data_IF_900338815988
#
_entry.id   IF_900338815988
#
_cell.length_a   1.000
_cell.length_b   1.000
_cell.length_c   1.000
_cell.angle_alpha   90.00
_cell.angle_beta   90.00
_cell.angle_gamma   90.00
#
_symmetry.space_group_name_H-M   'P 1'
#
loop_
_entity.id
_entity.type
_entity.pdbx_description
1 polymer ?
#
# COMPACT_ATOMS: atom_id res chain seq x y z
N UNK A 1 21.97 33.03 5.91
CA UNK A 1 21.07 32.40 4.86
C UNK A 1 20.41 31.27 6.00
N UNK A 2 18.95 31.58 6.11
CA UNK A 2 18.61 31.23 6.94
C UNK A 2 18.26 28.96 6.79
N UNK A 3 19.07 28.07 7.52
CA UNK A 3 18.78 26.95 7.88
C UNK A 3 17.35 26.47 7.85
N UNK A 4 16.79 25.98 7.16
CA UNK A 4 15.66 25.66 7.37
C UNK A 4 15.42 24.00 8.19
N UNK A 5 15.62 24.41 9.55
CA UNK A 5 15.54 22.77 9.78
C UNK A 5 14.28 22.39 9.83
N UNK A 6 13.84 21.38 9.09
CA UNK A 6 13.08 20.32 8.61
C UNK A 6 12.64 19.77 10.15
N UNK A 7 11.31 20.04 11.26
CA UNK A 7 11.02 19.42 12.03
C UNK A 7 10.15 18.14 10.88
N UNK A 8 10.12 17.07 11.00
CA UNK A 8 9.09 16.21 10.23
C UNK A 8 8.90 15.27 11.30
N UNK A 9 7.54 15.35 12.29
CA UNK A 9 6.77 14.11 12.43
C UNK A 9 6.82 12.84 11.87
N UNK A 10 7.29 11.82 12.00
CA UNK A 10 7.17 10.60 11.33
C UNK A 10 6.34 10.10 10.29
N UNK A 11 7.32 11.03 9.22
CA UNK A 11 6.03 11.49 7.63
C UNK A 11 6.85 9.96 6.85
N UNK A 12 6.04 9.37 6.02
CA UNK A 12 6.60 8.63 5.15
C UNK A 12 7.32 9.55 4.00
N UNK A 13 8.87 9.00 3.68
CA UNK A 13 9.81 9.85 2.91
C UNK A 13 9.26 9.49 1.21
N UNK A 14 9.04 10.71 0.86
CA UNK A 14 8.94 10.02 -0.99
C UNK A 14 9.67 10.57 -1.93
N UNK A 15 10.01 10.43 -3.05
CA UNK A 15 11.04 10.93 -3.88
C UNK A 15 10.24 10.72 -5.10
N UNK A 16 10.31 11.99 -6.07
CA UNK A 16 9.70 11.67 -7.22
C UNK A 16 10.57 11.94 -8.35
N UNK A 17 10.88 11.17 -9.12
CA UNK A 17 11.60 11.16 -10.26
C UNK A 17 10.55 11.41 -11.80
N UNK A 18 11.00 12.32 -13.09
CA UNK A 18 10.21 12.55 -13.82
C UNK A 18 10.43 12.07 -15.17
N UNK A 19 9.76 12.05 -16.06
CA UNK A 19 9.58 11.47 -17.86
C UNK A 19 9.28 12.58 -18.60
N UNK A 20 10.15 12.11 -19.64
CA UNK A 20 9.59 12.99 -21.19
C UNK A 20 8.27 12.76 -21.43
N UNK A 21 7.75 13.69 -21.83
CA UNK A 21 6.58 13.30 -22.33
C UNK A 21 6.88 11.86 -23.70
N UNK A 22 5.59 11.19 -23.24
CA UNK A 22 5.39 10.18 -24.50
C UNK A 22 6.52 8.88 -24.02
N UNK A 23 7.39 8.85 -22.94
CA UNK A 23 8.60 7.69 -22.45
C UNK A 23 8.69 7.38 -21.29
N UNK A 24 8.70 6.14 -21.06
CA UNK A 24 9.34 5.83 -20.04
C UNK A 24 10.67 4.73 -19.68
N UNK A 25 11.61 5.53 -20.50
CA UNK A 25 12.76 6.10 -20.55
C UNK A 25 13.34 6.97 -18.87
N UNK A 26 14.18 6.56 -18.62
CA UNK A 26 14.97 7.65 -17.84
C UNK A 26 16.01 8.08 -17.57
N UNK A 27 15.91 9.57 -18.10
CA UNK A 27 17.84 10.03 -18.38
C UNK A 27 18.21 9.86 -17.17
N UNK A 28 19.70 9.96 -17.44
CA UNK A 28 20.55 9.47 -16.36
C UNK A 28 20.95 10.34 -15.16
N UNK A 29 20.29 11.74 -14.59
CA UNK A 29 20.12 12.23 -13.54
C UNK A 29 19.16 11.70 -13.06
N UNK A 30 17.65 11.84 -13.61
CA UNK A 30 16.88 11.03 -12.81
C UNK A 30 17.27 9.43 -11.90
N UNK A 31 17.57 8.53 -12.80
CA UNK A 31 17.91 7.55 -12.51
C UNK A 31 19.63 7.32 -11.31
N UNK A 32 20.02 8.16 -10.97
CA UNK A 32 21.12 8.83 -10.11
C UNK A 32 20.04 9.15 -8.88
N UNK A 33 18.75 10.51 -9.21
CA UNK A 33 18.12 10.71 -8.40
C UNK A 33 17.63 9.59 -7.33
N UNK A 34 16.99 8.23 -8.52
CA UNK A 34 16.51 6.65 -7.58
C UNK A 34 17.58 5.98 -6.68
N UNK A 35 18.75 6.20 -6.83
CA UNK A 35 19.83 5.72 -6.23
C UNK A 35 20.19 6.11 -4.96
N UNK A 36 20.43 7.82 -5.42
CA UNK A 36 20.54 8.75 -3.99
C UNK A 36 19.56 8.84 -3.06
N UNK A 37 18.43 8.26 -3.48
CA UNK A 37 17.03 8.41 -2.32
C UNK A 37 17.33 7.30 -1.87
N UNK A 38 17.36 6.02 -2.34
CA UNK A 38 18.09 4.42 -1.36
C UNK A 38 19.04 4.48 -0.49
N UNK A 39 20.21 4.89 -1.14
CA UNK A 39 21.18 5.03 -0.48
C UNK A 39 21.38 5.93 0.71
N UNK A 40 21.04 6.97 0.52
CA UNK A 40 20.39 8.42 2.03
C UNK A 40 19.15 7.83 2.90
N UNK A 41 18.69 7.14 2.56
CA UNK A 41 17.59 6.21 3.23
C UNK A 41 18.32 4.65 3.87
N UNK A 42 18.49 4.80 4.94
CA UNK A 42 18.83 3.98 6.47
C UNK A 42 18.16 2.59 5.33
N UNK A 43 18.70 1.93 4.88
CA UNK A 43 18.05 0.59 3.96
C UNK A 43 17.57 -0.53 4.82
N UNK A 44 18.43 -0.90 6.26
CA UNK A 44 18.07 -1.28 7.17
C UNK A 44 16.79 -0.67 8.06
N UNK A 45 16.23 0.14 8.17
CA UNK A 45 15.15 0.87 8.51
C UNK A 45 14.27 1.13 7.50
N UNK A 46 14.17 0.39 6.06
CA UNK A 46 13.37 0.39 4.92
C UNK A 46 12.44 -1.09 5.61
N UNK A 47 11.22 -0.92 5.58
CA UNK A 47 10.15 -1.62 5.89
C UNK A 47 9.79 -2.31 4.21
N UNK A 48 9.38 -1.48 3.45
CA UNK A 48 9.18 -1.67 2.15
C UNK A 48 9.10 -0.21 1.64
N UNK A 49 8.85 -0.41 -0.34
CA UNK A 49 9.11 0.60 -1.00
C UNK A 49 7.77 0.47 -1.33
N UNK A 50 6.90 1.50 -1.69
CA UNK A 50 5.76 1.91 -2.59
C UNK A 50 6.66 2.66 -4.01
N UNK A 51 5.98 2.02 -5.38
CA UNK A 51 5.87 2.93 -6.23
C UNK A 51 4.87 2.80 -7.48
N UNK A 52 4.37 4.21 -7.71
CA UNK A 52 3.64 4.71 -8.35
C UNK A 52 3.52 5.92 -9.35
N UNK A 53 2.90 5.17 -10.85
CA UNK A 53 3.55 5.91 -11.51
C UNK A 53 2.02 6.70 -12.21
N UNK A 54 2.51 7.71 -13.02
CA UNK A 54 1.50 8.63 -13.21
C UNK A 54 2.17 9.43 -15.16
N UNK A 55 1.02 10.35 -15.71
CA UNK A 55 0.70 10.52 -16.56
C UNK A 55 0.35 11.69 -17.10
N UNK A 56 0.87 12.72 -17.44
CA UNK A 56 -0.39 14.07 -18.00
C UNK A 56 -1.78 13.54 -18.56
N UNK A 57 -2.12 14.71 -19.14
CA UNK A 57 -3.61 14.45 -18.82
C UNK A 57 -3.98 14.43 -20.43
N UNK A 58 -2.87 14.01 -21.25
CA UNK A 58 -3.30 13.87 -22.84
C UNK A 58 -2.95 12.22 -22.76
N UNK A 59 -4.37 11.97 -24.37
CA UNK A 59 -3.98 10.88 -24.56
C UNK A 59 -5.34 9.94 -23.90
N UNK A 60 -5.46 9.13 -24.58
CA UNK A 60 -6.32 7.63 -24.24
C UNK A 60 -6.35 7.18 -22.65
N UNK A 61 -7.08 6.96 -22.07
CA UNK A 61 -7.07 6.77 -20.74
C UNK A 61 -6.62 5.11 -20.81
N UNK A 62 -6.54 4.12 -21.38
CA UNK A 62 -5.79 2.49 -21.54
C UNK A 62 -4.17 3.15 -22.20
N UNK A 63 -4.12 3.85 -22.85
CA UNK A 63 -2.79 4.12 -23.12
C UNK A 63 -2.18 4.87 -22.20
N UNK A 64 -2.57 5.61 -21.59
CA UNK A 64 -1.67 6.70 -20.46
C UNK A 64 -1.78 5.53 -19.06
N UNK A 65 -2.96 4.19 -18.91
CA UNK A 65 -2.85 2.78 -17.79
C UNK A 65 -1.14 2.58 -18.11
N UNK A 66 -1.27 1.74 -19.65
CA UNK A 66 0.42 1.33 -19.99
C UNK A 66 1.22 2.08 -19.86
N UNK A 67 1.33 3.09 -19.97
CA UNK A 67 2.56 3.82 -19.96
C UNK A 67 3.13 4.29 -18.98
N UNK A 68 1.58 4.15 -17.76
CA UNK A 68 2.12 4.56 -16.09
C UNK A 68 2.56 3.08 -15.66
N UNK A 69 2.69 2.10 -15.85
CA UNK A 69 2.69 0.81 -15.83
C UNK A 69 4.00 0.61 -15.67
N UNK A 70 4.67 1.03 -17.18
CA UNK A 70 5.94 0.63 -18.32
C UNK A 70 6.98 1.87 -17.68
N UNK A 71 6.24 3.02 -16.88
CA UNK A 71 7.47 3.69 -16.05
C UNK A 71 7.67 2.94 -14.89
N UNK A 72 6.59 2.70 -13.80
CA UNK A 72 7.04 1.83 -12.45
C UNK A 72 7.61 1.24 -13.06
N UNK A 73 7.77 -0.29 -14.09
CA UNK A 73 8.45 -0.89 -14.06
C UNK A 73 10.03 -0.93 -14.43
N UNK A 74 9.80 0.62 -14.94
CA UNK A 74 11.85 1.21 -15.64
C UNK A 74 12.09 1.52 -14.14
N UNK A 75 11.37 2.08 -13.42
CA UNK A 75 11.78 2.08 -11.55
C UNK A 75 12.18 1.05 -11.30
N UNK A 76 11.39 0.13 -10.93
CA UNK A 76 11.65 -0.89 -10.56
C UNK A 76 12.64 -2.16 -10.94
N UNK A 77 12.81 -2.18 -12.12
CA UNK A 77 13.75 -2.87 -12.63
C UNK A 77 15.63 -2.08 -12.43
N UNK A 78 15.94 -0.45 -12.20
CA UNK A 78 16.96 0.39 -11.65
C UNK A 78 17.20 0.09 -10.38
N UNK A 79 15.67 -0.20 -9.60
CA UNK A 79 16.01 -1.07 -7.61
C UNK A 79 16.55 -2.04 -7.85
N UNK A 80 15.73 -2.81 -8.66
CA UNK A 80 16.33 -4.62 -8.32
C UNK A 80 17.69 -4.63 -9.48
N UNK A 81 17.99 -3.97 -10.32
CA UNK A 81 19.16 -4.27 -10.84
C UNK A 81 20.69 -3.73 -9.77
N UNK A 82 20.60 -2.61 -9.08
CA UNK A 82 21.08 -1.97 -8.58
C UNK A 82 21.40 -2.78 -6.30
N UNK A 83 20.82 -4.00 -6.88
CA UNK A 83 20.46 -4.78 -5.82
C UNK A 83 19.54 -4.41 -4.17
N UNK A 84 18.85 -3.59 -4.80
CA UNK A 84 17.41 -3.65 -3.82
C UNK A 84 17.12 -4.88 -3.67
N UNK A 85 16.59 -5.00 -2.72
CA UNK A 85 15.44 -6.28 -2.67
C UNK A 85 13.93 -6.27 -3.27
N UNK A 86 14.06 -7.42 -4.14
CA UNK A 86 12.65 -7.26 -4.48
C UNK A 86 11.48 -7.48 -3.58
N UNK A 87 11.16 -8.07 -2.76
CA UNK A 87 10.98 -8.70 -1.71
C UNK A 87 10.43 -7.33 -0.68
N UNK A 88 10.88 -5.98 -0.79
CA UNK A 88 10.94 -4.77 0.17
C UNK A 88 9.97 -3.83 -1.11
N UNK A 89 9.79 -4.53 -2.43
CA UNK A 89 8.95 -3.40 -3.36
C UNK A 89 7.24 -4.37 -3.51
N UNK A 90 6.39 -3.61 -2.44
CA UNK A 90 5.63 -4.18 -1.96
C UNK A 90 4.56 -3.76 -3.27
N UNK A 91 4.33 -2.16 -3.47
CA UNK A 91 3.35 -1.93 -4.62
C UNK A 91 3.92 -0.95 -5.72
N UNK A 92 3.55 -1.81 -7.00
CA UNK A 92 3.89 -1.07 -8.12
C UNK A 92 2.95 -1.16 -9.16
N UNK A 93 2.38 0.26 -9.13
CA UNK A 93 0.86 0.65 -9.83
C UNK A 93 1.02 1.74 -10.88
N UNK A 94 0.52 1.67 -12.20
CA UNK A 94 0.28 1.92 -12.91
C UNK A 94 -0.56 3.13 -12.79
N UNK A 95 -0.86 4.30 -12.34
CA UNK A 95 -2.07 5.36 -12.16
C UNK A 95 -2.86 5.86 -13.23
N UNK A 96 -1.82 5.85 -14.41
CA UNK A 96 -2.62 6.52 -15.66
C UNK A 96 -2.55 7.94 -15.59
N UNK A 97 -3.43 8.57 -16.57
CA UNK A 97 -3.41 9.90 -16.46
C UNK A 97 -4.20 10.90 -14.86
N UNK A 98 -3.03 11.92 -14.97
CA UNK A 98 -3.45 12.59 -13.89
C UNK A 98 -4.45 13.78 -14.59
N UNK A 99 -6.14 14.03 -14.11
CA UNK A 99 -6.93 14.90 -14.54
C UNK A 99 -6.20 16.48 -13.97
N UNK A 100 -6.40 17.59 -14.66
CA UNK A 100 -6.15 19.12 -14.55
C UNK A 100 -7.66 19.50 -14.08
N UNK A 101 -7.81 20.13 -12.76
CA UNK A 101 -8.64 21.22 -12.52
C UNK A 101 -8.89 22.45 -13.16
N UNK A 102 -10.06 23.17 -13.05
CA UNK A 102 -10.11 24.30 -13.23
C UNK A 102 -9.76 26.04 -13.50
N UNK A 103 -8.72 25.31 -12.23
CA UNK A 103 -8.15 26.40 -12.00
C UNK A 103 -6.73 25.92 -12.51
N UNK A 104 -6.00 25.45 -13.05
CA UNK A 104 -4.79 24.56 -13.86
C UNK A 104 -4.56 25.12 -15.38
N UNK A 105 -5.24 26.56 -15.56
CA UNK A 105 -4.37 26.99 -16.95
C UNK A 105 -3.21 28.13 -16.93
N UNK A 106 -3.48 28.03 -15.77
CA UNK A 106 -1.92 29.05 -15.70
C UNK A 106 -1.07 27.88 -15.59
N UNK A 107 0.40 28.08 -16.27
CA UNK A 107 1.49 27.28 -16.45
C UNK A 107 0.93 25.89 -16.61
N UNK A 108 0.41 25.49 -17.60
CA UNK A 108 0.26 23.79 -18.16
C UNK A 108 0.88 23.29 -18.83
N UNK A 109 1.81 23.61 -19.18
CA UNK A 109 2.94 23.06 -19.90
C UNK A 109 4.05 22.41 -18.21
N UNK A 110 4.45 23.19 -17.43
CA UNK A 110 4.93 23.03 -16.48
C UNK A 110 4.35 21.83 -15.56
N UNK A 111 2.91 21.74 -15.39
CA UNK A 111 1.77 20.70 -14.80
C UNK A 111 2.22 19.83 -15.39
N UNK A 112 1.88 19.78 -16.42
CA UNK A 112 2.20 18.13 -17.38
C UNK A 112 3.52 17.89 -17.07
N UNK A 113 4.63 18.72 -17.22
CA UNK A 113 6.05 17.88 -16.79
C UNK A 113 5.95 17.45 -15.58
N UNK A 114 5.40 18.19 -14.79
CA UNK A 114 4.92 17.32 -12.91
C UNK A 114 4.41 16.18 -13.11
N UNK A 115 3.42 16.01 -13.81
CA UNK A 115 1.99 14.73 -13.81
C UNK A 115 3.10 13.69 -14.37
N UNK A 116 4.09 13.83 -15.33
CA UNK A 116 5.16 12.83 -16.08
C UNK A 116 5.68 12.04 -15.21
N UNK A 117 5.24 11.48 -14.16
CA UNK A 117 6.19 11.10 -12.66
C UNK A 117 6.19 9.79 -12.48
N UNK A 118 7.24 9.35 -11.72
CA UNK A 118 7.08 8.12 -10.89
C UNK A 118 7.20 8.44 -9.00
N UNK A 119 6.27 8.53 -8.44
CA UNK A 119 6.35 8.69 -6.57
C UNK A 119 6.87 7.22 -6.36
N UNK A 120 7.91 7.29 -5.49
CA UNK A 120 8.97 6.35 -4.57
C UNK A 120 8.43 6.70 -3.33
N UNK A 121 7.86 5.22 -2.26
CA UNK A 121 7.77 6.19 -1.02
C UNK A 121 8.22 4.76 -0.39
N UNK A 122 9.15 5.23 0.41
CA UNK A 122 9.81 4.67 1.69
C UNK A 122 8.71 4.82 2.58
N UNK A 123 8.49 3.27 3.10
CA UNK A 123 7.72 2.86 4.33
C UNK A 123 9.09 2.55 5.26
N UNK A 124 9.37 3.14 6.34
CA UNK A 124 10.00 2.79 7.21
C UNK A 124 9.62 1.76 8.56
N UNK A 125 10.51 0.93 9.03
CA UNK A 125 10.14 -0.17 9.84
C UNK A 125 9.56 1.11 10.78
N UNK A 126 8.38 0.25 11.59
CA UNK A 126 7.24 0.83 12.46
C UNK A 126 6.77 2.58 12.26
N UNK A 127 6.59 2.82 10.81
CA UNK A 127 5.98 4.27 10.61
C UNK A 127 4.94 4.51 11.32
N UNK A 128 3.88 3.16 11.00
CA UNK A 128 2.49 3.37 11.89
C UNK A 128 2.82 4.11 13.41
N UNK A 129 3.68 3.63 13.73
CA UNK A 129 4.07 3.71 15.62
C UNK A 129 4.54 2.58 15.98
N UNK A 130 4.76 2.84 17.55
CA UNK A 130 4.98 1.22 18.30
C UNK A 130 4.04 0.15 17.87
N UNK A 131 4.77 -1.12 17.81
CA UNK A 131 3.54 -2.18 17.66
C UNK A 131 2.72 -1.90 16.02
N UNK A 132 2.73 -1.37 15.36
CA UNK A 132 2.46 -1.27 14.30
C UNK A 132 3.33 -1.72 12.93
N UNK A 133 2.78 -2.74 12.50
CA UNK A 133 3.57 -3.72 11.56
C UNK A 133 3.08 -3.44 10.07
N UNK A 134 3.44 -3.34 9.03
CA UNK A 134 2.83 -4.09 7.06
C UNK A 134 3.24 -5.39 6.92
N UNK A 135 3.89 -6.02 7.96
CA UNK A 135 4.40 -7.55 7.29
C UNK A 135 4.81 -8.38 8.36
N UNK A 136 4.55 -9.79 8.27
CA UNK A 136 5.07 -10.41 9.50
C UNK A 136 6.27 -10.67 9.45
N UNK A 137 7.17 -10.63 11.24
CA UNK A 137 8.03 -10.35 11.47
C UNK A 137 9.21 -11.26 12.29
N UNK A 138 9.75 -11.92 12.45
CA UNK A 138 10.43 -12.41 13.10
C UNK A 138 9.89 -12.91 14.67
N UNK A 139 9.80 -11.45 15.20
CA UNK A 139 9.65 -11.68 16.30
C UNK A 139 8.77 -10.51 16.40
N UNK A 140 7.71 -10.86 17.02
CA UNK A 140 6.25 -9.93 17.60
C UNK A 140 5.84 -9.99 19.11
N UNK A 141 5.80 -8.58 19.17
CA UNK A 141 4.75 -8.80 20.81
C UNK A 141 3.44 -9.15 20.32
N UNK A 142 2.42 -9.53 22.09
CA UNK A 142 1.23 -9.14 21.73
C UNK A 142 0.89 -7.84 22.44
N UNK A 143 -0.35 -7.51 21.33
CA UNK A 143 -0.60 -6.13 20.70
C UNK A 143 -0.17 -5.56 19.77
N UNK A 144 0.76 -6.45 18.96
CA UNK A 144 1.50 -5.88 17.60
C UNK A 144 0.01 -6.09 16.37
N UNK A 145 0.08 -4.74 15.71
CA UNK A 145 -0.87 -4.70 14.34
C UNK A 145 0.07 -5.12 13.18
N UNK A 146 -0.45 -5.71 12.60
CA UNK A 146 0.07 -6.00 10.83
C UNK A 146 -0.89 -5.74 10.07
N UNK A 147 -0.84 -4.70 8.93
CA UNK A 147 -1.35 -4.23 8.71
C UNK A 147 -1.02 -5.13 6.87
N UNK A 148 -1.70 -4.51 5.83
CA UNK A 148 -1.64 -5.53 4.75
C UNK A 148 -2.23 -4.26 3.58
N UNK A 149 -1.45 -3.63 3.27
CA UNK A 149 -1.70 -2.59 2.15
C UNK A 149 -2.09 -2.90 0.74
N UNK A 150 -1.58 -4.43 0.04
CA UNK A 150 -2.18 -5.10 -0.54
C UNK A 150 -3.20 -6.27 -0.47
N UNK A 151 -4.01 -6.24 0.43
CA UNK A 151 -5.19 -7.02 0.78
C UNK A 151 -6.02 -5.73 0.38
N UNK A 152 -6.83 -5.60 -0.80
CA UNK A 152 -7.73 -4.76 -1.39
C UNK A 152 -9.17 -5.30 -1.48
N UNK A 153 -9.88 -4.89 -1.07
CA UNK A 153 -11.62 -5.36 -0.96
C UNK A 153 -11.83 -4.05 -2.61
N UNK A 154 -12.90 -4.94 -3.33
CA UNK A 154 -13.67 -3.68 -4.24
C UNK A 154 -14.84 -2.38 -3.18
N UNK A 155 -15.17 -1.46 -3.64
CA UNK A 155 -15.93 -0.47 -2.73
C UNK A 155 -17.43 -1.69 -2.44
N UNK A 156 -17.69 -1.68 -1.24
CA UNK A 156 -18.59 -2.09 -0.70
C UNK A 156 -18.67 -4.14 -0.33
N UNK A 157 -17.86 -4.35 -1.23
CA UNK A 157 -17.60 -5.81 -1.25
C UNK A 157 -16.84 -6.93 -0.25
N UNK A 158 -16.98 -7.79 0.26
CA UNK A 158 -15.94 -8.56 1.00
C UNK A 158 -15.49 -9.32 0.03
N UNK A 159 -15.39 -9.59 -1.13
CA UNK A 159 -14.61 -10.46 -2.17
C UNK A 159 -13.50 -10.06 -2.80
N UNK A 160 -12.61 -11.72 -2.05
CA UNK A 160 -11.28 -10.90 -2.26
C UNK A 160 -10.90 -11.24 -3.90
N UNK A 161 -10.00 -9.71 -4.43
CA UNK A 161 -9.30 -9.70 -6.03
C UNK A 161 -8.50 -10.80 -6.11
N UNK A 162 -7.96 -11.21 -7.40
CA UNK A 162 -6.91 -12.01 -8.13
C UNK A 162 -5.82 -11.60 -7.66
N UNK A 163 -5.37 -10.22 -7.03
CA UNK A 163 -4.25 -9.81 -6.48
C UNK A 163 -3.85 -9.84 -4.95
N UNK A 164 -5.29 -9.75 -4.49
CA UNK A 164 -5.47 -9.61 -3.08
C UNK A 164 -5.05 -10.99 -2.70
N UNK A 165 -5.74 -12.34 -3.45
CA UNK A 165 -5.20 -13.66 -3.08
C UNK A 165 -3.83 -13.94 -3.30
N UNK A 166 -3.01 -13.65 -4.51
CA UNK A 166 -1.33 -13.55 -4.62
C UNK A 166 -0.52 -12.74 -3.54
N UNK A 167 -1.36 -12.01 -2.57
CA UNK A 167 -0.58 -11.03 -1.49
C UNK A 167 -1.20 -12.37 0.08
N UNK A 168 -2.67 -12.78 -0.45
CA UNK A 168 -2.54 -13.31 0.85
C UNK A 168 -1.43 -14.99 0.79
N UNK A 169 -1.27 -15.49 -0.32
CA UNK A 169 -0.13 -16.50 -0.33
C UNK A 169 1.12 -16.05 0.10
N UNK A 170 1.54 -14.63 -0.38
CA UNK A 170 2.72 -14.48 0.72
C UNK A 170 2.31 -14.47 1.92
N UNK A 171 1.44 -13.86 2.39
CA UNK A 171 1.14 -14.14 4.30
C UNK A 171 0.58 -15.16 4.45
N UNK A 172 0.68 -16.24 3.95
CA UNK A 172 0.31 -17.93 4.25
C UNK A 172 1.72 -18.54 4.14
N UNK A 173 2.69 -18.10 3.67
CA UNK A 173 4.01 -18.93 3.64
C UNK A 173 4.59 -18.23 5.31
N UNK A 174 4.44 -16.68 5.30
CA UNK A 174 5.16 -16.05 6.51
C UNK A 174 4.65 -16.77 7.36
N UNK A 175 3.26 -16.93 7.47
CA UNK A 175 1.99 -17.54 8.79
C UNK A 175 2.75 -19.05 8.91
N UNK A 176 3.34 -19.79 7.74
CA UNK A 176 3.67 -21.56 7.99
C UNK A 176 4.97 -21.32 8.55
N UNK A 177 6.03 -20.68 8.15
CA UNK A 177 7.39 -20.48 9.12
C UNK A 177 7.00 -19.49 10.66
N UNK A 178 5.99 -18.90 11.42
CA UNK A 178 6.12 -18.32 12.34
C UNK A 178 4.84 -18.99 13.04
N UNK A 179 5.51 -20.56 13.74
CA UNK A 179 4.38 -21.55 14.11
C UNK A 179 3.33 -21.07 15.60
N UNK A 180 4.49 -19.81 15.57
CA UNK A 180 4.02 -19.71 17.40
C UNK A 180 2.93 -18.54 17.96
N UNK A 181 2.78 -17.63 16.57
CA UNK A 181 1.64 -16.59 17.04
C UNK A 181 0.37 -17.09 16.72
N UNK A 182 -0.85 -16.44 17.47
CA UNK A 182 -1.73 -16.46 17.75
C UNK A 182 -2.36 -14.81 17.07
N UNK A 183 -3.37 -14.87 16.36
CA UNK A 183 -3.50 -13.65 15.68
C UNK A 183 -4.86 -13.49 15.54
N UNK A 184 -6.03 -11.88 15.61
CA UNK A 184 -7.34 -11.76 15.56
C UNK A 184 -7.48 -11.10 14.10
N UNK A 185 -8.07 -11.68 13.21
CA UNK A 185 -8.04 -11.19 11.65
C UNK A 185 -8.55 -9.69 12.12
N UNK A 186 -9.04 -8.63 11.72
CA UNK A 186 -9.29 -6.96 12.01
C UNK A 186 -10.41 -6.80 10.36
N UNK A 187 -11.45 -7.12 10.14
CA UNK A 187 -11.66 -6.26 9.22
C UNK A 187 -12.44 -4.84 9.51
N UNK A 188 -12.10 -3.88 8.53
CA UNK A 188 -12.31 -2.18 8.45
C UNK A 188 -12.86 -1.61 7.04
N UNK A 189 -13.93 -1.01 7.47
CA UNK A 189 -14.85 0.01 6.35
C UNK A 189 -14.26 1.21 6.49
N UNK A 190 -14.35 1.83 5.36
CA UNK A 190 -14.42 3.85 5.47
C UNK A 190 -15.61 4.10 5.56
N UNK A 191 -15.85 5.45 5.68
CA UNK A 191 -17.18 6.39 5.43
C UNK A 191 -18.53 5.74 5.41
N UNK A 192 -18.54 5.00 6.54
CA UNK A 192 -20.05 4.71 6.66
C UNK A 192 -20.46 6.35 7.47
N UNK A 193 -21.82 6.80 7.50
CA UNK A 193 -22.44 7.82 7.96
C UNK A 193 -22.20 7.71 9.97
N UNK A 194 -22.09 8.82 10.40
CA UNK A 194 -21.88 8.37 12.02
C UNK A 194 -23.11 7.51 12.84
N UNK A 195 -23.79 7.23 12.38
CA UNK A 195 -25.10 6.44 12.89
C UNK A 195 -25.00 5.14 12.59
N UNK A 196 -24.18 4.57 11.52
CA UNK A 196 -23.76 3.27 11.34
C UNK A 196 -22.05 2.45 11.89
N UNK A 197 -22.21 1.58 12.48
CA UNK A 197 -20.95 1.38 12.92
C UNK A 197 -20.36 0.64 11.71
N UNK A 198 -20.72 0.15 10.91
CA UNK A 198 -20.39 -1.15 9.72
C UNK A 198 -20.72 -0.87 8.57
N UNK A 199 -20.77 -0.47 7.23
CA UNK A 199 -21.50 -0.69 5.97
C UNK A 199 -22.02 -1.95 5.37
N UNK A 200 -22.60 -1.67 4.18
CA UNK A 200 -23.83 -2.87 3.67
C UNK A 200 -22.68 -3.71 2.72
N UNK A 201 -22.35 -5.22 3.36
CA UNK A 201 -22.04 -5.97 2.29
C UNK A 201 -22.79 -6.19 1.15
N UNK A 202 -22.29 -5.75 -0.15
CA UNK A 202 -22.73 -6.53 -1.65
C UNK A 202 -23.45 -7.52 -1.68
N UNK A 203 -22.61 -8.86 -0.97
CA UNK A 203 -22.53 -9.77 -1.81
C UNK A 203 -23.80 -10.67 -0.48
N UNK A 204 -23.98 -9.99 0.75
CA UNK A 204 -24.66 -10.57 1.87
C UNK A 204 -26.19 -10.02 1.53
N UNK A 205 -26.15 -8.19 1.22
CA UNK A 205 -27.31 -7.08 1.22
C UNK A 205 -27.11 -6.94 3.28
N UNK A 206 -26.47 -7.26 4.21
CA UNK A 206 -25.99 -7.45 5.37
C UNK A 206 -25.14 -6.18 5.75
N UNK A 207 -25.46 -5.30 6.53
CA UNK A 207 -24.66 -4.29 7.55
C UNK A 207 -23.43 -4.81 8.15
N UNK A 208 -22.60 -5.63 7.49
CA UNK A 208 -21.62 -6.37 7.94
C UNK A 208 -20.64 -6.54 7.28
N UNK A 209 -19.89 -5.79 6.24
CA UNK A 209 -19.11 -5.45 5.91
C UNK A 209 -17.82 -5.61 6.18
N UNK A 210 -17.23 -5.48 7.21
CA UNK A 210 -15.82 -4.95 7.70
C UNK A 210 -16.17 -6.68 8.25
N UNK A 211 -17.22 -7.56 8.80
CA UNK A 211 -17.19 -8.84 9.66
C UNK A 211 -16.67 -10.02 7.95
N UNK A 212 -18.01 -9.25 7.45
CA UNK A 212 -17.58 -10.21 5.82
C UNK A 212 -15.96 -10.22 5.03
N UNK A 213 -14.94 -9.19 5.51
CA UNK A 213 -14.36 -9.06 5.00
C UNK A 213 -12.90 -9.93 5.93
N UNK A 214 -13.08 -9.81 7.67
CA UNK A 214 -12.59 -10.43 8.14
C UNK A 214 -12.73 -12.45 8.24
N UNK A 215 -13.75 -12.29 7.86
CA UNK A 215 -14.18 -13.60 7.67
C UNK A 215 -13.72 -14.67 6.34
N UNK A 216 -13.93 -13.79 5.50
CA UNK A 216 -13.16 -14.36 4.12
C UNK A 216 -12.15 -14.59 4.04
N UNK A 217 -10.90 -13.83 4.78
CA UNK A 217 -9.07 -14.08 5.05
C UNK A 217 -9.32 -15.45 6.12
N UNK A 218 -10.26 -15.07 7.54
CA UNK A 218 -10.19 -16.32 7.49
C UNK A 218 -10.19 -17.54 6.82
N UNK A 219 -11.42 -17.69 6.28
CA UNK A 219 -11.78 -18.94 5.69
C UNK A 219 -10.71 -19.15 4.45
N UNK A 220 -9.93 -17.98 3.58
CA UNK A 220 -8.75 -18.02 2.41
C UNK A 220 -7.93 -18.90 3.52
N UNK A 221 -7.51 -18.15 4.27
CA UNK A 221 -6.12 -18.87 5.02
C UNK A 221 -6.53 -20.20 5.76
N UNK A 222 -7.65 -21.20 6.06
CA UNK A 222 -8.04 -22.50 6.29
C UNK A 222 -7.85 -23.10 4.94
N UNK A 223 -8.03 -22.57 3.87
CA UNK A 223 -8.24 -23.15 2.57
C UNK A 223 -6.91 -23.30 2.09
N UNK A 224 -5.86 -22.84 2.62
CA UNK A 224 -4.30 -22.60 2.49
C UNK A 224 -3.46 -23.23 4.20
N UNK A 225 -4.33 -23.95 4.60
CA UNK A 225 -3.96 -24.98 5.61
C UNK A 225 -3.11 -24.31 6.85
N UNK A 226 -3.62 -22.71 6.99
CA UNK A 226 -2.95 -22.50 8.50
C UNK A 226 -4.17 -22.73 8.83
N UNK A 227 -3.44 -23.16 10.67
CA UNK A 227 -3.91 -23.75 11.57
C UNK A 227 -5.37 -22.84 12.33
N UNK A 228 -6.41 -22.97 12.51
CA UNK A 228 -7.51 -22.44 12.35
C UNK A 228 -7.62 -22.04 14.08
N UNK A 229 -6.91 -22.89 14.55
CA UNK A 229 -7.33 -22.58 16.35
C UNK A 229 -5.86 -21.67 16.79
N UNK A 230 -5.13 -21.10 15.44
CA UNK A 230 -4.42 -20.15 15.62
C UNK A 230 -5.18 -18.36 15.45
N UNK A 231 -6.41 -19.00 14.79
CA UNK A 231 -6.73 -17.55 14.31
C UNK A 231 -8.02 -17.01 14.99
N UNK A 232 -8.74 -16.24 15.18
CA UNK A 232 -9.95 -15.40 15.14
C UNK A 232 -9.94 -14.75 14.33
N UNK A 233 -11.53 -14.23 14.21
CA UNK A 233 -11.53 -12.46 13.23
C UNK A 233 -13.16 -12.22 13.75
N UNK A 234 -12.89 -11.07 13.12
CA UNK A 234 -13.61 -9.60 14.16
C UNK A 234 -13.73 -8.39 12.86
N UNK A 235 -15.24 -8.29 13.22
CA UNK A 235 -15.30 -6.61 12.36
C UNK A 235 -15.31 -5.83 12.89
N UNK A 236 -14.08 -4.49 12.93
CA UNK A 236 -14.55 -3.64 13.80
C UNK A 236 -15.06 -2.01 13.06
N UNK A 237 -15.76 -2.06 11.94
CA UNK A 237 -16.66 -1.63 11.23
C UNK A 237 -15.43 0.07 11.11
N UNK A 238 -16.51 1.14 11.02
CA UNK A 238 -15.20 2.09 10.78
C UNK A 238 -15.22 2.81 12.63
N UNK A 239 -14.52 2.19 13.52
CA UNK A 239 -14.23 2.08 15.11
C UNK A 239 -13.05 3.40 15.02
N UNK A 240 -11.92 2.77 13.81
CA UNK A 240 -10.75 3.27 13.81
C UNK A 240 -10.05 3.41 13.13
N UNK A 241 -10.07 5.00 12.58
CA UNK A 241 -9.74 5.29 11.32
C UNK A 241 -8.25 5.13 11.60
N UNK A 242 -7.59 5.58 10.33
CA UNK A 242 -6.09 5.60 10.86
C UNK A 242 -5.74 7.21 10.01
N UNK A 243 -6.60 8.10 9.53
CA UNK A 243 -6.69 9.26 9.04
C UNK A 243 -5.77 9.35 7.81
N UNK A 244 -5.31 8.37 7.25
CA UNK A 244 -4.43 8.22 6.30
C UNK A 244 -4.59 8.08 4.58
N UNK A 245 -6.11 8.44 4.92
CA UNK A 245 -6.81 7.81 3.57
C UNK A 245 -7.84 7.11 2.96
N UNK A 246 -8.79 6.87 2.42
CA UNK A 246 -9.92 5.99 2.83
C UNK A 246 -9.06 4.85 2.35
N UNK A 247 -8.25 4.21 1.46
CA UNK A 247 -8.15 3.29 1.01
C UNK A 247 -7.32 2.33 1.97
N UNK A 248 -6.51 3.01 3.05
CA UNK A 248 -6.04 2.50 4.51
C UNK A 248 -7.05 2.21 5.36
N UNK A 249 -8.19 3.02 5.35
CA UNK A 249 -9.32 2.49 6.05
C UNK A 249 -10.23 1.39 5.61
N UNK A 250 -10.06 1.13 4.26
CA UNK A 250 -11.26 -0.26 3.73
C UNK A 250 -9.88 -1.17 4.07
N UNK A 251 -9.60 -1.45 5.39
CA UNK A 251 -8.39 -2.49 5.30
C UNK A 251 -8.72 -3.93 6.02
N UNK A 252 -7.93 -5.18 6.10
CA UNK A 252 -7.70 -6.32 6.93
C UNK A 252 -6.26 -5.80 7.68
N UNK A 253 -6.22 -5.97 8.85
CA UNK A 253 -5.09 -6.46 9.94
C UNK A 253 -5.23 -7.89 10.52
N UNK A 254 -4.05 -7.91 11.19
CA UNK A 254 -3.43 -8.88 11.99
C UNK A 254 -3.57 -8.32 13.56
N UNK A 255 -4.12 -8.83 14.61
CA UNK A 255 -3.65 -8.21 15.93
C UNK A 255 -3.36 -9.53 16.43
N UNK A 256 -1.62 -9.53 17.01
CA UNK A 256 -1.03 -10.61 17.64
C UNK A 256 -1.73 -10.98 18.67
N UNK A 257 -2.45 -11.80 19.16
CA UNK A 257 -3.43 -12.01 20.99
C UNK A 257 -2.14 -12.90 21.54
N UNK A 258 -1.36 -14.00 21.04
CA UNK A 258 -0.28 -14.46 21.77
C UNK A 258 0.85 -15.03 20.82
N UNK A 259 2.01 -15.56 21.86
CA UNK A 259 3.37 -16.31 21.33
C UNK A 259 3.30 -17.02 21.64
#
# INVERSE_FOLDING_TARGET
MISFSYLTAQGKKVETVYFDFDKYSLELEQQQTILDFIIQADTSKIESIQIYGYCDDRGDSDYNYKLSEERVNTVTNILTSHGFNKNKIVIVEGKGRVILTDNSFDNLAEIRSKNRRVDLLIVRKNSFGKGIFNSIQEKHNVGDRIYFENIQFTLGSSKLSLNSKKELDKIVEQLQQNKNIEFEIRGHVCCTPSYYNDAIDRETNERQLSFNRAKIVFWYLISKKVNSLRMSYKGCGNSFPLGKGEDIDRRVEFLITKI
#
